data_IF_892450974085
#
_entry.id   IF_892450974085
#
_cell.length_a   1.000
_cell.length_b   1.000
_cell.length_c   1.000
_cell.angle_alpha   90.00
_cell.angle_beta   90.00
_cell.angle_gamma   90.00
#
_symmetry.space_group_name_H-M   'P 1'
#
loop_
_entity.id
_entity.type
_entity.pdbx_description
1 polymer ?
#
# COMPACT_ATOMS: atom_id res chain seq x y z
N UNK A 1 -9.43 -4.81 29.63
CA UNK A 1 -7.69 -5.26 30.03
C UNK A 1 -7.91 -6.65 29.06
N UNK A 2 -7.38 -7.01 27.56
CA UNK A 2 -5.80 -6.35 27.42
C UNK A 2 -5.46 -6.73 26.44
N UNK A 3 -4.82 -5.90 25.41
CA UNK A 3 -3.79 -5.74 24.63
C UNK A 3 -3.91 -6.75 23.11
N UNK A 4 -3.79 -6.05 21.87
CA UNK A 4 -3.09 -6.60 21.02
C UNK A 4 -1.98 -7.88 20.90
N UNK A 5 -1.87 -8.44 20.30
CA UNK A 5 -0.76 -9.78 19.68
C UNK A 5 -0.93 -10.41 18.46
N UNK A 6 -0.02 -9.72 17.47
CA UNK A 6 0.45 -10.33 15.79
C UNK A 6 1.57 -10.75 16.70
N UNK A 7 1.98 -12.07 16.35
CA UNK A 7 3.27 -12.32 17.21
C UNK A 7 3.85 -13.66 15.60
N UNK A 8 5.04 -13.20 15.74
CA UNK A 8 5.90 -14.03 14.69
C UNK A 8 6.41 -15.63 14.81
N UNK A 9 6.36 -15.87 13.48
CA UNK A 9 7.59 -17.31 13.60
C UNK A 9 8.45 -17.40 12.57
N UNK A 10 9.87 -16.80 13.05
CA UNK A 10 10.83 -17.00 12.02
C UNK A 10 12.14 -17.46 13.38
N UNK A 11 11.94 -19.47 12.94
CA UNK A 11 13.03 -20.21 14.64
C UNK A 11 13.61 -21.12 13.26
N UNK A 12 15.04 -20.31 13.65
CA UNK A 12 15.88 -21.30 12.90
C UNK A 12 17.62 -21.07 13.38
N UNK A 13 18.46 -21.59 14.12
CA UNK A 13 19.27 -21.77 15.17
C UNK A 13 20.52 -21.53 15.07
N UNK A 14 21.51 -21.62 15.42
CA UNK A 14 22.25 -20.66 15.31
C UNK A 14 24.09 -21.25 15.16
N UNK A 15 24.69 -20.20 14.36
CA UNK A 15 26.45 -21.22 14.24
C UNK A 15 27.48 -20.04 15.07
N UNK A 16 27.72 -20.13 16.06
CA UNK A 16 28.67 -19.08 16.60
C UNK A 16 30.18 -19.52 15.89
N UNK A 17 31.06 -18.62 15.23
CA UNK A 17 32.46 -18.49 14.38
C UNK A 17 32.44 -17.29 14.80
N UNK A 18 33.53 -17.12 15.83
CA UNK A 18 34.51 -15.99 16.12
C UNK A 18 35.41 -15.35 15.21
N UNK A 19 35.46 -14.37 14.27
CA UNK A 19 36.21 -14.02 13.77
C UNK A 19 37.42 -13.26 14.79
N UNK A 20 38.66 -14.05 14.15
CA UNK A 20 39.58 -13.45 14.84
C UNK A 20 40.74 -12.85 13.75
N UNK A 21 40.82 -11.57 14.09
CA UNK A 21 41.12 -11.15 12.80
C UNK A 21 42.96 -10.92 13.07
N UNK A 22 43.19 -12.39 12.41
CA UNK A 22 45.10 -12.50 11.71
C UNK A 22 45.53 -12.02 10.73
N UNK A 23 45.80 -10.65 10.93
CA UNK A 23 46.64 -9.94 9.57
C UNK A 23 47.87 -10.83 9.26
N UNK A 24 47.49 -11.66 8.14
CA UNK A 24 48.37 -12.10 7.21
C UNK A 24 48.74 -11.72 5.62
N UNK A 25 50.07 -11.17 5.25
CA UNK A 25 50.17 -10.56 4.21
C UNK A 25 49.37 -10.96 2.87
N UNK A 26 48.89 -10.10 2.10
CA UNK A 26 49.49 -9.98 0.62
C UNK A 26 48.58 -11.37 -0.41
N UNK A 27 47.78 -10.90 -0.94
CA UNK A 27 47.70 -11.65 -2.41
C UNK A 27 46.97 -10.60 -3.66
N UNK A 28 47.33 -10.62 -4.66
CA UNK A 28 46.68 -9.50 -5.59
C UNK A 28 45.70 -9.35 -5.67
N UNK A 29 45.45 -7.79 -6.20
CA UNK A 29 43.53 -7.68 -6.11
C UNK A 29 43.71 -8.17 -7.89
N UNK A 30 42.14 -9.08 -7.21
CA UNK A 30 42.01 -9.49 -8.94
C UNK A 30 40.61 -8.41 -9.13
N UNK A 31 39.93 -8.75 -10.76
CA UNK A 31 39.76 -7.68 -11.33
C UNK A 31 37.94 -7.42 -11.10
N UNK A 32 37.61 -7.08 -9.56
CA UNK A 32 36.27 -6.65 -9.30
C UNK A 32 36.87 -5.07 -9.00
N UNK A 33 36.40 -4.63 -10.57
CA UNK A 33 36.17 -2.67 -10.81
C UNK A 33 35.01 -2.66 -9.54
N UNK A 34 35.43 -1.57 -9.34
CA UNK A 34 35.21 -0.40 -7.89
C UNK A 34 34.31 0.34 -9.16
N UNK A 35 32.84 -0.37 -9.87
CA UNK A 35 32.25 0.23 -9.82
C UNK A 35 31.44 1.46 -8.54
N UNK A 36 31.91 2.55 -9.04
CA UNK A 36 30.72 3.69 -8.04
C UNK A 36 29.24 3.22 -8.45
N UNK A 37 27.93 2.57 -8.05
CA UNK A 37 26.89 2.85 -8.51
C UNK A 37 26.23 4.06 -8.56
N UNK A 38 26.59 4.22 -9.76
CA UNK A 38 25.70 6.02 -9.95
C UNK A 38 23.97 5.37 -10.18
N UNK A 39 23.74 5.19 -8.75
CA UNK A 39 22.17 5.71 -8.91
C UNK A 39 21.66 6.65 -9.24
N UNK A 40 21.14 7.47 -10.54
CA UNK A 40 20.69 8.06 -10.83
C UNK A 40 19.61 7.69 -10.12
N UNK A 41 19.36 8.98 -8.99
CA UNK A 41 18.00 9.41 -8.43
C UNK A 41 17.14 10.19 -8.92
N UNK A 42 16.52 9.78 -10.10
CA UNK A 42 15.46 9.87 -11.15
C UNK A 42 14.42 10.05 -10.45
N UNK A 43 13.75 10.81 -10.27
CA UNK A 43 12.32 10.89 -8.79
C UNK A 43 11.56 10.16 -9.32
N UNK A 44 10.20 9.35 -8.10
CA UNK A 44 9.77 8.05 -8.89
C UNK A 44 8.90 8.32 -10.15
N UNK A 45 8.83 7.68 -11.18
CA UNK A 45 8.11 7.76 -12.64
C UNK A 45 6.78 8.16 -12.30
N UNK A 46 6.53 9.12 -12.91
CA UNK A 46 5.08 9.51 -13.37
C UNK A 46 4.26 8.54 -13.55
N UNK A 47 4.28 7.48 -14.29
CA UNK A 47 3.76 6.60 -14.79
C UNK A 47 3.55 5.56 -13.95
N UNK A 48 4.44 5.10 -12.89
CA UNK A 48 4.13 4.13 -11.88
C UNK A 48 3.38 4.94 -10.85
N UNK A 49 3.73 6.34 -10.27
CA UNK A 49 2.46 6.77 -9.12
C UNK A 49 1.30 6.96 -9.74
N UNK A 50 0.54 6.39 -8.95
CA UNK A 50 -0.93 6.78 -9.11
C UNK A 50 -2.06 6.32 -7.64
N UNK A 51 -3.19 6.50 -8.13
CA UNK A 51 -4.29 6.27 -6.80
C UNK A 51 -4.30 4.88 -7.13
N UNK A 52 -4.27 4.44 -5.80
CA UNK A 52 -4.10 3.00 -5.89
C UNK A 52 -5.09 2.72 -4.11
N UNK A 53 -5.42 1.56 -3.95
CA UNK A 53 -5.76 0.63 -2.90
C UNK A 53 -4.67 0.62 -2.06
N UNK A 54 -4.77 0.88 -0.66
CA UNK A 54 -3.28 -0.18 0.19
C UNK A 54 -3.73 -0.98 1.25
N UNK A 55 -5.06 -0.96 1.33
CA UNK A 55 -5.92 -1.72 2.32
C UNK A 55 -7.36 -2.02 1.93
N UNK A 56 -7.81 -3.25 1.92
CA UNK A 56 -9.35 -3.25 1.18
C UNK A 56 -9.95 -3.95 2.58
N UNK A 57 -11.03 -3.90 2.92
CA UNK A 57 -12.07 -4.76 4.18
C UNK A 57 -12.81 -5.53 3.23
N UNK A 58 -12.40 -6.09 2.30
CA UNK A 58 -13.16 -7.30 1.20
C UNK A 58 -12.43 -7.91 0.12
N UNK A 59 -13.27 -8.12 -0.65
CA UNK A 59 -12.17 -8.94 -2.06
C UNK A 59 -12.28 -7.42 -3.19
N UNK A 60 -11.26 -7.18 -3.39
CA UNK A 60 -11.17 -6.10 -4.81
C UNK A 60 -11.78 -7.08 -6.13
N UNK A 61 -12.67 -6.21 -6.50
CA UNK A 61 -13.02 -6.77 -8.17
C UNK A 61 -12.98 -5.92 -9.00
N UNK A 62 -12.42 -4.88 -8.98
CA UNK A 62 -11.89 -3.63 -10.16
C UNK A 62 -10.88 -2.52 -9.19
N UNK A 63 -9.96 -2.21 -10.11
CA UNK A 63 -9.20 -1.33 -9.40
C UNK A 63 -8.59 -0.67 -11.19
N UNK A 64 -9.47 0.66 -11.25
CA UNK A 64 -8.49 1.31 -12.76
C UNK A 64 -8.07 2.64 -12.32
N UNK A 65 -7.07 3.08 -12.92
CA UNK A 65 -7.24 4.47 -12.88
C UNK A 65 -7.04 5.17 -14.64
N UNK A 66 -7.57 6.22 -15.12
CA UNK A 66 -7.62 6.79 -16.42
C UNK A 66 -6.70 7.94 -15.46
N UNK A 67 -5.02 7.88 -15.94
CA UNK A 67 -4.72 9.37 -16.21
C UNK A 67 -5.20 10.77 -16.91
N UNK A 68 -5.67 10.11 -18.09
CA UNK A 68 -6.18 11.08 -18.94
C UNK A 68 -7.01 11.91 -18.08
N UNK A 69 -8.38 11.62 -17.45
CA UNK A 69 -9.10 12.45 -16.92
C UNK A 69 -8.73 12.08 -15.32
N UNK A 70 -7.67 11.68 -14.79
CA UNK A 70 -7.71 11.84 -13.32
C UNK A 70 -8.77 10.76 -12.47
N UNK A 71 -9.40 10.02 -13.15
CA UNK A 71 -10.81 9.60 -12.55
C UNK A 71 -9.68 7.66 -12.00
N UNK A 72 -10.22 8.15 -10.87
CA UNK A 72 -9.88 6.84 -10.59
C UNK A 72 -11.29 5.60 -10.10
N UNK A 73 -11.09 4.69 -10.08
CA UNK A 73 -12.56 3.53 -9.74
C UNK A 73 -11.92 2.09 -8.96
N UNK A 74 -12.78 2.63 -7.82
CA UNK A 74 -12.61 0.92 -7.22
C UNK A 74 -13.93 0.36 -6.75
N UNK A 75 -14.14 -0.98 -7.00
CA UNK A 75 -14.85 -1.77 -6.43
C UNK A 75 -14.49 -2.64 -5.88
N UNK A 76 -15.38 -3.44 -4.97
CA UNK A 76 -14.82 -4.44 -3.79
C UNK A 76 -16.20 -5.47 -3.37
N UNK A 77 -16.48 -6.93 -2.78
CA UNK A 77 -17.25 -7.09 -2.41
C UNK A 77 -16.86 -6.66 -0.88
N UNK A 78 -17.48 -6.37 0.08
CA UNK A 78 -17.59 -6.08 1.98
C UNK A 78 -17.67 -7.85 2.29
N UNK A 79 -16.99 -8.58 1.73
CA UNK A 79 -17.32 -10.00 2.88
C UNK A 79 -15.50 -10.32 2.73
N UNK A 80 -15.12 -11.21 3.61
CA UNK A 80 -14.16 -11.79 3.90
C UNK A 80 -14.19 -13.08 2.80
N UNK A 81 -12.85 -12.86 2.64
CA UNK A 81 -12.25 -14.27 1.49
C UNK A 81 -11.99 -15.04 1.88
N UNK A 82 -12.18 -15.42 2.85
CA UNK A 82 -12.20 -16.74 3.44
C UNK A 82 -13.45 -17.53 4.17
N UNK A 83 -14.25 -16.62 4.53
CA UNK A 83 -15.58 -17.24 4.77
C UNK A 83 -16.79 -16.58 4.31
N UNK A 84 -16.45 -15.71 3.20
CA UNK A 84 -17.57 -15.38 2.82
C UNK A 84 -18.64 -14.08 3.71
N UNK A 85 -17.99 -14.20 4.94
CA UNK A 85 -18.88 -13.33 6.04
C UNK A 85 -19.04 -12.12 5.51
N UNK A 86 -19.68 -11.06 5.87
CA UNK A 86 -19.80 -9.76 5.79
C UNK A 86 -18.66 -9.23 7.06
N UNK A 87 -17.90 -7.94 6.82
CA UNK A 87 -17.56 -7.39 7.60
C UNK A 87 -18.38 -6.65 8.40
N UNK A 88 -17.62 -6.39 9.57
CA UNK A 88 -18.33 -5.50 10.58
C UNK A 88 -18.77 -4.23 10.09
N UNK A 89 -19.67 -3.55 10.73
CA UNK A 89 -19.85 -1.96 10.28
C UNK A 89 -18.50 -1.07 10.57
N UNK A 90 -18.11 -0.13 9.87
CA UNK A 90 -17.22 0.49 9.79
C UNK A 90 -15.68 -0.56 9.60
N UNK A 91 -15.62 -1.28 8.99
CA UNK A 91 -14.28 -1.91 8.75
C UNK A 91 -14.12 -0.97 7.50
N UNK A 92 -12.91 -1.20 7.71
CA UNK A 92 -11.93 0.29 7.01
C UNK A 92 -10.87 -0.04 5.72
N UNK A 93 -11.36 0.58 4.69
CA UNK A 93 -10.23 0.86 3.24
C UNK A 93 -9.18 1.85 3.08
N UNK A 94 -8.75 1.52 3.07
CA UNK A 94 -7.63 3.26 2.54
C UNK A 94 -7.31 2.90 1.09
N UNK A 95 -7.45 3.93 0.51
CA UNK A 95 -6.93 4.49 -0.96
C UNK A 95 -5.74 5.78 -0.90
N UNK A 96 -5.17 5.00 -0.96
CA UNK A 96 -3.45 6.09 -1.85
C UNK A 96 -3.95 7.38 -2.56
N UNK A 97 -3.57 8.40 -2.62
CA UNK A 97 -4.35 9.67 -3.63
C UNK A 97 -2.63 10.54 -3.43
N UNK A 98 -1.79 9.87 -4.74
CA UNK A 98 -1.01 10.94 -4.66
C UNK A 98 -0.97 12.12 -4.83
N UNK A 99 -0.49 13.38 -4.51
CA UNK A 99 -0.68 14.78 -4.58
C UNK A 99 0.13 15.17 -5.96
N UNK A 100 1.10 14.60 -6.39
CA UNK A 100 1.20 14.34 -7.96
C UNK A 100 -0.14 14.02 -8.86
N UNK A 101 -1.15 13.40 -8.71
CA UNK A 101 -2.20 13.06 -9.51
C UNK A 101 -3.66 14.05 -8.73
N UNK A 102 -3.03 14.24 -7.80
CA UNK A 102 -4.15 15.24 -7.16
C UNK A 102 -3.76 16.35 -6.76
N UNK A 103 -3.23 17.04 -7.27
CA UNK A 103 -2.63 18.76 -6.80
C UNK A 103 -3.60 19.79 -6.37
N UNK A 104 -4.45 19.66 -6.50
CA UNK A 104 -5.56 20.80 -6.27
C UNK A 104 -6.82 20.00 -5.91
N UNK A 105 -6.94 18.67 -4.87
CA UNK A 105 -7.30 18.04 -4.25
C UNK A 105 -8.39 17.11 -5.30
N UNK A 106 -9.74 16.81 -4.76
CA UNK A 106 -10.40 15.71 -5.58
C UNK A 106 -11.91 15.28 -4.96
N UNK A 107 -12.51 14.87 -5.86
CA UNK A 107 -14.50 14.45 -5.55
C UNK A 107 -13.56 13.21 -5.34
N UNK A 108 -14.78 12.66 -4.40
CA UNK A 108 -15.10 11.50 -3.48
C UNK A 108 -16.47 10.54 -4.08
N UNK A 109 -17.05 9.94 -4.67
CA UNK A 109 -18.46 9.35 -4.65
C UNK A 109 -17.95 8.08 -4.40
N UNK A 110 -18.69 7.64 -3.11
CA UNK A 110 -18.49 6.42 -2.92
C UNK A 110 -20.20 5.65 -2.30
N UNK A 111 -20.31 4.50 -2.82
CA UNK A 111 -21.68 3.89 -2.22
C UNK A 111 -20.98 2.65 -1.19
N UNK A 112 -22.00 2.46 -0.71
CA UNK A 112 -21.79 1.71 0.34
C UNK A 112 -20.69 1.25 1.61
N UNK A 113 -19.48 2.71 1.25
CA UNK A 113 -19.06 3.15 2.54
C UNK A 113 -18.86 4.79 2.63
N UNK A 114 -18.76 5.03 4.05
CA UNK A 114 -18.56 6.69 4.08
C UNK A 114 -17.42 7.13 4.06
N UNK A 115 -17.29 8.18 3.53
CA UNK A 115 -15.90 8.83 4.01
C UNK A 115 -15.57 9.70 5.45
N UNK A 116 -14.49 9.07 6.06
CA UNK A 116 -14.40 9.56 7.45
C UNK A 116 -13.17 10.31 7.54
N UNK A 117 -12.59 11.04 6.53
CA UNK A 117 -11.76 12.01 6.48
C UNK A 117 -12.01 13.44 6.72
N UNK A 118 -11.22 14.46 7.12
CA UNK A 118 -10.89 15.63 6.31
C UNK A 118 -10.94 15.83 4.88
N UNK A 119 -11.46 16.75 3.75
CA UNK A 119 -11.39 16.65 2.55
C UNK A 119 -9.60 16.63 2.26
N UNK A 120 -9.32 15.97 0.68
CA UNK A 120 -8.36 16.40 0.18
C UNK A 120 -6.41 15.81 0.85
N UNK A 121 -7.13 14.38 1.61
CA UNK A 121 -5.68 13.57 2.71
C UNK A 121 -5.74 13.07 1.35
N UNK A 122 -3.94 12.57 1.43
CA UNK A 122 -3.88 11.57 1.06
C UNK A 122 -3.77 10.34 1.06
N UNK A 123 -4.22 9.65 2.45
CA UNK A 123 -4.47 8.55 2.32
C UNK A 123 -6.28 8.89 2.75
N UNK A 124 -7.20 8.09 1.81
CA UNK A 124 -8.83 8.06 2.12
C UNK A 124 -9.14 6.96 2.52
N UNK A 125 -9.42 6.88 4.13
CA UNK A 125 -9.97 6.09 4.80
C UNK A 125 -11.44 6.10 4.54
N UNK A 126 -12.10 5.36 4.07
CA UNK A 126 -13.44 4.47 4.07
C UNK A 126 -13.95 3.40 5.04
N UNK A 127 -15.38 4.00 5.76
CA UNK A 127 -15.79 3.11 6.95
C UNK A 127 -17.24 2.34 5.59
N UNK A 128 -16.79 0.70 5.53
CA UNK A 128 -18.02 -0.01 5.32
C UNK A 128 -19.24 -0.06 5.99
N UNK A 129 -20.85 0.93 5.47
CA UNK A 129 -21.81 0.54 6.03
C UNK A 129 -22.27 -0.11 6.28
N UNK A 130 -23.36 -0.25 6.86
CA UNK A 130 -23.97 -1.66 7.97
C UNK A 130 -24.66 -2.53 6.83
N UNK A 131 -24.02 -3.71 6.33
CA UNK A 131 -24.80 -4.68 6.18
C UNK A 131 -24.82 -4.76 4.52
N UNK A 132 -23.56 -3.75 4.03
CA UNK A 132 -23.43 -3.86 2.77
C UNK A 132 -22.38 -5.08 2.26
N UNK A 133 -22.65 -5.41 1.16
CA UNK A 133 -22.29 -6.30 0.43
C UNK A 133 -21.17 -6.21 -1.04
N UNK A 134 -21.36 -4.80 -0.98
CA UNK A 134 -20.62 -4.25 -2.67
C UNK A 134 -20.38 -3.33 -2.07
N UNK A 135 -19.23 -2.11 -2.33
CA UNK A 135 -18.71 -0.86 -2.62
C UNK A 135 -18.18 -0.69 -3.18
N UNK A 136 -18.40 0.42 -3.90
CA UNK A 136 -17.93 1.38 -4.84
C UNK A 136 -17.67 2.68 -5.11
N UNK A 137 -16.54 3.36 -5.41
CA UNK A 137 -15.84 4.19 -4.95
C UNK A 137 -14.86 4.55 -6.15
N UNK A 138 -15.59 6.24 -6.55
CA UNK A 138 -15.20 6.87 -8.12
C UNK A 138 -14.47 8.23 -7.31
N UNK A 139 -13.23 8.22 -7.69
CA UNK A 139 -12.31 9.44 -7.52
C UNK A 139 -12.00 10.34 -8.43
N UNK A 140 -12.51 11.79 -8.34
CA UNK A 140 -11.96 12.52 -9.62
C UNK A 140 -11.50 13.39 -9.28
N UNK A 141 -9.90 14.15 -9.79
CA UNK A 141 -9.23 14.95 -9.53
C UNK A 141 -9.97 16.30 -9.64
N UNK A 142 -9.82 17.10 -9.11
CA UNK A 142 -9.81 18.31 -9.14
C UNK A 142 -9.95 19.57 -10.05
#
# INVERSE_FOLDING_TARGET
MLLSAIEQAQKGRPGRGGICVRCHRGRPRGPYSTGTSRHRNTGPDPAIVRPCPRHVAGTPQQCHYDSATGTFTLRYSARRADSGQPFARGARTEVCLPQSTCPDGYRVESQGAEVVSAPDVRLLPLATGAGQDTVQVTVVRG
#
